data_IF_747453157788
#
_entry.id   IF_747453157788
#
_cell.length_a   1.000
_cell.length_b   1.000
_cell.length_c   1.000
_cell.angle_alpha   90.00
_cell.angle_beta   90.00
_cell.angle_gamma   90.00
#
_symmetry.space_group_name_H-M   'P 1'
#
loop_
_entity.id
_entity.type
_entity.pdbx_description
1 polymer ?
#
# COMPACT_ATOMS: atom_id res chain seq x y z
N UNK A 1 1.16 9.16 13.00
CA UNK A 1 -0.02 9.74 12.16
C UNK A 1 -0.64 8.27 11.48
N UNK A 2 0.47 7.24 11.17
CA UNK A 2 -0.38 6.37 10.73
C UNK A 2 -0.54 4.63 11.66
N UNK A 3 0.25 5.21 13.04
CA UNK A 3 -0.20 3.84 14.08
C UNK A 3 -1.43 3.68 14.39
N UNK A 4 -2.34 4.01 14.19
CA UNK A 4 -4.04 3.55 14.37
C UNK A 4 -5.06 3.49 12.85
N UNK A 5 -4.42 4.04 12.19
CA UNK A 5 -5.24 3.58 10.90
C UNK A 5 -5.67 2.61 11.17
N UNK A 6 -5.11 1.29 10.85
CA UNK A 6 -5.01 -0.15 10.70
C UNK A 6 -6.13 -0.64 11.69
N UNK A 7 -6.76 0.39 12.62
CA UNK A 7 -7.79 -0.47 13.95
C UNK A 7 -9.01 0.53 13.92
N UNK A 8 -9.21 0.92 12.48
CA UNK A 8 -10.57 1.90 12.12
C UNK A 8 -11.61 0.95 11.22
N UNK A 9 -12.60 0.72 11.48
CA UNK A 9 -13.67 0.36 10.26
C UNK A 9 -13.35 0.80 9.27
N UNK A 10 -13.21 -0.38 7.89
CA UNK A 10 -13.21 0.08 6.50
C UNK A 10 -11.79 0.18 6.33
N UNK A 11 -11.09 0.24 7.01
CA UNK A 11 -9.43 0.44 6.76
C UNK A 11 -9.25 -1.13 5.56
N UNK A 12 -8.59 -0.30 4.75
CA UNK A 12 -7.91 -1.31 3.56
C UNK A 12 -6.55 -1.89 3.93
N UNK A 13 -6.05 -0.91 3.79
CA UNK A 13 -4.20 -0.59 3.87
C UNK A 13 -3.58 0.41 3.91
N UNK A 14 -2.30 0.11 4.18
CA UNK A 14 -1.48 1.23 3.67
C UNK A 14 -0.14 1.06 3.08
N UNK A 15 0.39 1.64 2.00
CA UNK A 15 1.52 1.54 1.58
C UNK A 15 1.91 2.75 1.54
N UNK A 16 3.80 2.72 1.99
CA UNK A 16 4.81 3.71 1.48
C UNK A 16 6.08 3.48 0.92
N UNK A 17 5.65 3.98 0.02
CA UNK A 17 6.74 4.47 -1.37
C UNK A 17 7.80 5.33 -1.51
N UNK A 18 9.18 5.66 -1.45
CA UNK A 18 10.13 6.00 -1.37
C UNK A 18 10.70 6.24 -2.60
N UNK A 19 10.80 7.37 -3.50
CA UNK A 19 11.26 7.28 -4.96
C UNK A 19 13.10 7.56 -4.48
N UNK A 20 13.70 7.40 -5.57
CA UNK A 20 15.36 7.21 -5.57
C UNK A 20 15.75 9.08 -5.24
N UNK A 21 14.83 10.33 -5.41
CA UNK A 21 15.08 11.43 -4.90
C UNK A 21 14.79 11.47 -3.62
N UNK A 22 14.25 10.80 -2.84
CA UNK A 22 14.07 11.13 -1.17
C UNK A 22 12.75 11.02 -0.89
N UNK A 23 11.53 11.63 -2.07
CA UNK A 23 10.53 12.19 -2.11
C UNK A 23 9.33 10.33 -1.65
N UNK A 24 8.42 10.70 -0.57
CA UNK A 24 7.60 9.80 0.04
C UNK A 24 6.01 9.67 -0.86
N UNK A 25 5.72 8.97 -0.95
CA UNK A 25 4.02 8.44 -1.41
C UNK A 25 4.00 7.54 -0.23
N UNK A 26 2.92 8.23 0.95
CA UNK A 26 1.94 7.50 1.28
C UNK A 26 0.47 7.17 0.66
N UNK A 27 -0.15 5.73 0.37
CA UNK A 27 -1.33 5.31 -0.18
C UNK A 27 -1.84 4.48 1.05
N UNK A 28 -2.87 5.34 1.68
CA UNK A 28 -3.75 4.73 2.72
C UNK A 28 -5.36 4.63 1.41
N UNK A 29 -5.93 3.27 2.25
CA UNK A 29 -7.14 2.65 1.14
C UNK A 29 -8.46 3.16 2.54
N UNK A 30 -9.67 3.28 2.12
CA UNK A 30 -10.56 3.02 3.23
C UNK A 30 -12.04 2.71 2.17
N UNK A 31 -12.55 1.47 2.85
CA UNK A 31 -13.94 0.74 1.80
C UNK A 31 -14.57 1.53 1.42
N UNK A 32 -15.16 2.88 2.30
CA UNK A 32 -15.73 4.17 2.05
C UNK A 32 -15.32 5.02 2.31
N UNK A 33 -15.61 6.00 1.81
CA UNK A 33 -15.34 7.44 1.93
C UNK A 33 -16.05 7.64 3.59
N UNK A 34 -16.81 7.85 3.93
CA UNK A 34 -17.73 7.55 5.56
C UNK A 34 -16.16 7.01 6.23
N UNK A 35 -15.92 5.87 6.21
CA UNK A 35 -14.66 5.66 6.58
C UNK A 35 -13.88 6.10 6.80
N UNK A 36 -12.68 6.97 5.75
CA UNK A 36 -12.07 7.72 5.49
C UNK A 36 -12.53 9.22 6.35
N UNK A 37 -13.61 9.14 6.22
CA UNK A 37 -13.59 10.53 7.03
C UNK A 37 -14.03 10.29 8.53
N UNK A 38 -14.05 9.30 9.15
CA UNK A 38 -14.08 8.87 10.24
C UNK A 38 -12.62 8.64 10.92
N UNK A 39 -12.05 8.45 10.43
CA UNK A 39 -10.26 8.30 10.53
C UNK A 39 -9.91 9.82 10.57
N UNK A 40 -10.01 10.20 9.50
CA UNK A 40 -9.69 12.30 9.25
C UNK A 40 -9.98 12.69 10.80
N UNK A 41 -11.42 12.37 10.99
CA UNK A 41 -12.00 13.24 12.40
C UNK A 41 -11.61 12.86 13.51
N UNK A 42 -10.64 11.24 13.32
CA UNK A 42 -10.43 10.79 14.59
C UNK A 42 -9.75 11.73 15.28
N UNK A 43 -9.70 11.76 17.33
CA UNK A 43 -9.12 13.18 18.20
C UNK A 43 -7.52 12.38 17.65
N UNK A 44 -6.83 10.92 17.89
CA UNK A 44 -5.71 10.55 18.00
C UNK A 44 -4.90 11.23 16.56
N UNK A 45 -5.48 10.40 15.33
CA UNK A 45 -5.31 11.48 13.86
C UNK A 45 -5.09 12.94 13.83
N UNK A 46 -5.94 13.76 14.22
CA UNK A 46 -6.02 15.28 14.07
C UNK A 46 -5.10 15.90 15.34
N UNK A 47 -4.53 15.30 16.08
CA UNK A 47 -3.71 15.29 17.22
C UNK A 47 -2.19 15.53 16.68
N UNK A 48 -2.02 14.13 15.72
CA UNK A 48 -0.70 14.00 14.81
C UNK A 48 -0.67 14.75 13.71
N UNK A 49 -1.57 15.42 12.76
CA UNK A 49 -1.86 16.24 11.96
C UNK A 49 -0.99 17.72 12.72
N UNK A 50 -1.49 17.93 13.96
CA UNK A 50 -0.93 19.12 14.56
C UNK A 50 0.56 19.54 14.67
N UNK A 51 1.22 17.89 15.11
CA UNK A 51 2.57 17.33 14.49
C UNK A 51 3.18 17.27 13.51
N UNK A 52 2.79 17.49 12.06
CA UNK A 52 3.44 17.25 11.27
C UNK A 52 4.35 17.90 10.85
N UNK A 53 4.50 19.31 11.47
CA UNK A 53 5.73 20.48 11.26
C UNK A 53 6.74 19.47 11.87
N UNK A 54 6.86 18.78 12.80
CA UNK A 54 7.86 18.00 13.76
C UNK A 54 8.81 16.94 12.36
N UNK A 55 7.75 16.67 11.76
CA UNK A 55 8.00 14.98 10.76
C UNK A 55 8.48 15.65 9.19
N UNK A 56 7.83 16.24 9.06
CA UNK A 56 7.79 17.06 7.42
C UNK A 56 7.99 18.41 7.40
N UNK A 57 8.95 18.66 6.18
CA UNK A 57 9.11 20.41 5.84
C UNK A 57 7.86 20.58 5.17
N UNK A 58 7.59 19.69 3.85
CA UNK A 58 6.12 19.85 3.63
C UNK A 58 6.17 18.46 3.00
N UNK A 59 4.33 18.70 2.83
CA UNK A 59 3.65 17.37 1.95
C UNK A 59 2.30 17.98 1.52
N UNK A 60 1.64 17.60 0.60
CA UNK A 60 0.31 17.59 0.15
C UNK A 60 -0.58 15.86 0.43
N UNK A 61 -1.78 16.36 0.50
CA UNK A 61 -2.73 15.51 0.75
C UNK A 61 -3.59 15.33 0.10
N UNK A 62 -4.23 14.25 -0.76
CA UNK A 62 -5.44 14.62 -1.87
C UNK A 62 -5.97 13.16 -0.95
N UNK A 63 -7.55 13.23 -1.55
CA UNK A 63 -8.11 12.27 -0.99
C UNK A 63 -9.18 12.19 -2.46
N UNK A 64 -9.34 10.70 -2.99
CA UNK A 64 -9.54 10.18 -4.34
C UNK A 64 -11.01 9.22 -3.70
N UNK A 65 -11.59 9.56 -4.87
CA UNK A 65 -12.51 8.54 -5.43
C UNK A 65 -12.17 7.26 -6.47
N UNK A 66 -12.18 5.71 -6.04
CA UNK A 66 -11.74 5.17 -6.99
C UNK A 66 -12.42 5.09 -8.56
N UNK A 67 -12.45 5.18 -9.88
CA UNK A 67 -13.15 4.90 -10.71
C UNK A 67 -13.39 4.11 -11.57
N UNK A 68 -12.27 3.22 -11.56
CA UNK A 68 -11.94 1.62 -11.75
C UNK A 68 -10.94 0.99 -11.25
N UNK A 69 -11.15 -0.32 -11.17
CA UNK A 69 -10.56 -1.65 -10.49
C UNK A 69 -10.40 -2.73 -11.32
N UNK A 70 -8.83 -2.54 -11.70
CA UNK A 70 -8.79 -4.40 -12.58
C UNK A 70 -7.15 -4.77 -11.67
N UNK A 71 -7.60 -6.21 -11.87
CA UNK A 71 -6.34 -7.04 -11.44
C UNK A 71 -5.91 -7.92 -12.67
N UNK A 72 -4.84 -8.21 -12.81
CA UNK A 72 -4.38 -8.92 -14.06
C UNK A 72 -3.57 -10.09 -13.33
N UNK A 73 -4.71 -11.55 -13.83
CA UNK A 73 -4.16 -12.76 -13.45
C UNK A 73 -4.38 -13.49 -13.92
N UNK A 74 -3.43 -14.71 -14.15
CA UNK A 74 -3.62 -15.51 -15.62
C UNK A 74 -3.52 -15.25 -16.96
N UNK A 75 -3.01 -14.40 -17.20
CA UNK A 75 -3.18 -13.61 -18.67
C UNK A 75 -4.48 -12.77 -18.54
N UNK A 76 -5.32 -12.10 -18.04
CA UNK A 76 -6.65 -11.86 -18.08
C UNK A 76 -6.89 -10.50 -17.38
N UNK A 77 -7.13 -9.54 -17.97
CA UNK A 77 -7.80 -8.40 -16.70
C UNK A 77 -9.10 -9.25 -15.98
N UNK A 78 -9.27 -8.74 -14.71
CA UNK A 78 -10.25 -9.08 -13.78
C UNK A 78 -10.56 -7.68 -12.98
N UNK A 79 -11.88 -8.01 -12.67
CA UNK A 79 -12.35 -6.89 -11.85
C UNK A 79 -11.84 -6.64 -10.75
N UNK A 80 -11.29 -5.39 -10.14
CA UNK A 80 -10.07 -5.77 -9.16
C UNK A 80 -10.91 -5.76 -7.88
N UNK A 81 -10.17 -6.45 -6.72
CA UNK A 81 -11.26 -6.90 -5.37
C UNK A 81 -11.03 -4.86 -5.10
N UNK A 82 -12.25 -4.92 -4.03
CA UNK A 82 -12.32 -3.55 -3.49
C UNK A 82 -11.64 -3.62 -2.02
N UNK A 83 -10.73 -5.16 -1.92
CA UNK A 83 -9.97 -5.12 -0.62
C UNK A 83 -8.47 -5.96 -0.97
N UNK A 84 -7.58 -5.00 -0.90
CA UNK A 84 -6.23 -5.04 -1.23
C UNK A 84 -5.52 -6.12 -2.21
N UNK A 85 -5.27 -6.07 -3.22
CA UNK A 85 -4.20 -7.07 -3.48
C UNK A 85 -2.90 -6.14 -3.81
N UNK A 86 -1.85 -6.43 -2.98
CA UNK A 86 -0.38 -6.30 -3.57
C UNK A 86 0.13 -7.11 -4.71
N UNK A 87 0.69 -6.19 -5.77
CA UNK A 87 0.76 -6.49 -7.16
C UNK A 87 2.08 -7.21 -6.28
N UNK A 88 2.28 -8.55 -6.35
CA UNK A 88 2.62 -9.33 -5.78
C UNK A 88 3.81 -9.64 -7.56
N UNK A 89 5.19 -8.86 -7.78
CA UNK A 89 5.72 -9.26 -8.86
C UNK A 89 5.94 -10.20 -8.65
N UNK A 90 6.04 -11.37 -10.67
CA UNK A 90 6.19 -12.66 -10.73
C UNK A 90 7.83 -12.47 -9.65
N UNK A 91 8.19 -13.66 -8.67
CA UNK A 91 9.68 -14.27 -8.61
C UNK A 91 9.77 -14.44 -10.02
N UNK A 92 11.08 -14.46 -10.26
CA UNK A 92 11.76 -14.92 -11.21
C UNK A 92 11.72 -16.61 -10.99
N UNK A 93 11.76 -17.09 -12.03
CA UNK A 93 11.39 -19.01 -11.42
C UNK A 93 13.24 -18.83 -10.90
N UNK A 94 13.60 -19.28 -9.85
CA UNK A 94 14.87 -19.42 -9.67
C UNK A 94 15.38 -20.68 -11.01
N UNK A 95 16.35 -20.80 -11.79
CA UNK A 95 17.19 -21.61 -12.57
C UNK A 95 17.41 -22.35 -11.36
N UNK A 96 16.97 -23.57 -11.44
CA UNK A 96 17.69 -24.66 -10.63
C UNK A 96 18.73 -25.12 -11.61
N UNK A 97 19.90 -24.36 -11.32
CA UNK A 97 21.64 -24.91 -11.43
C UNK A 97 21.86 -26.58 -11.06
N UNK A 98 20.48 -27.43 -11.69
CA UNK A 98 21.36 -28.92 -11.35
C UNK A 98 22.87 -29.19 -11.82
N UNK A 99 23.61 -28.82 -10.30
CA UNK A 99 24.46 -29.50 -9.53
C UNK A 99 24.22 -31.27 -10.05
N UNK A 100 24.82 -31.46 -11.37
CA UNK A 100 24.83 -33.42 -11.27
C UNK A 100 26.36 -33.44 -9.95
N UNK A 101 25.73 -34.41 -9.25
CA UNK A 101 26.92 -34.74 -8.10
C UNK A 101 27.96 -35.61 -9.80
N UNK A 102 29.21 -34.85 -9.66
CA UNK A 102 30.30 -36.05 -10.50
C UNK A 102 30.40 -36.72 -9.53
N UNK A 103 30.06 -38.61 -10.20
CA UNK A 103 30.91 -39.25 -9.83
C UNK A 103 32.61 -39.84 -9.90
N UNK A 104 33.34 -39.36 -9.60
CA UNK A 104 34.73 -39.95 -9.44
C UNK A 104 34.50 -40.58 -8.47
N UNK A 105 35.14 -42.41 -8.23
CA UNK A 105 35.91 -42.95 -9.32
C UNK A 105 37.03 -43.61 -8.44
#
# INVERSE_FOLDING_TARGET
MLAKAHSKPGFIGYHLYTSDDGEELGVIRFETREALDAWRDDPTHRAAWRRAGEFYTEFWVQNCETFREYVWRGGAPRRGPRRSLSLRARQPRQRTSGLTPSTMG
#
